data_IF_992648915904
#
_entry.id   IF_992648915904
#
_cell.length_a   1.000
_cell.length_b   1.000
_cell.length_c   1.000
_cell.angle_alpha   90.00
_cell.angle_beta   90.00
_cell.angle_gamma   90.00
#
_symmetry.space_group_name_H-M   'P 1'
#
loop_
_entity.id
_entity.type
_entity.pdbx_description
1 polymer ?
#
# COMPACT_ATOMS: atom_id res chain seq x y z
N UNK A 1 -1.59 27.33 35.11
CA UNK A 1 -2.34 26.08 35.00
C UNK A 1 -1.88 24.71 34.15
N UNK A 2 -1.68 23.28 34.68
CA UNK A 2 -1.41 22.29 34.00
C UNK A 2 -2.44 22.15 32.96
N UNK A 3 -2.29 22.57 31.96
CA UNK A 3 -3.31 22.19 30.55
C UNK A 3 -3.49 20.91 30.48
N UNK A 4 -4.35 19.73 30.86
CA UNK A 4 -4.81 18.47 30.80
C UNK A 4 -4.43 18.30 29.50
N UNK A 5 -3.28 17.06 29.37
CA UNK A 5 -2.92 17.19 27.94
C UNK A 5 -3.56 15.51 27.69
N UNK A 6 -4.94 16.13 26.67
CA UNK A 6 -5.33 14.35 27.00
C UNK A 6 -5.19 13.20 25.90
N UNK A 7 -3.96 13.66 25.05
CA UNK A 7 -3.06 12.44 24.69
C UNK A 7 -2.33 12.09 25.73
N UNK A 8 -1.53 12.77 26.47
CA UNK A 8 -0.71 11.90 27.47
C UNK A 8 -1.61 11.05 28.55
N UNK A 9 -2.53 11.43 28.68
CA UNK A 9 -3.70 10.51 29.54
C UNK A 9 -4.18 9.19 28.81
N UNK A 10 -4.45 9.11 27.42
CA UNK A 10 -4.78 8.12 26.52
C UNK A 10 -3.21 7.31 26.69
N UNK A 11 -2.02 7.63 26.41
CA UNK A 11 -0.82 7.27 26.41
C UNK A 11 -0.65 6.36 27.50
N UNK A 12 -0.70 6.82 28.81
CA UNK A 12 -0.75 6.04 30.09
C UNK A 12 -1.86 5.24 30.18
N UNK A 13 -3.09 5.05 29.70
CA UNK A 13 -4.21 4.21 29.53
C UNK A 13 -3.86 3.16 29.10
N UNK A 14 -2.90 3.50 27.68
CA UNK A 14 -2.98 2.67 27.29
C UNK A 14 -1.54 1.54 27.49
N UNK A 15 -1.05 2.46 28.39
CA UNK A 15 0.48 1.02 29.23
C UNK A 15 -0.27 0.29 30.53
N UNK A 16 -1.23 1.19 31.06
CA UNK A 16 -1.78 0.73 32.46
C UNK A 16 -2.74 -0.04 31.88
N UNK A 17 -3.61 -0.23 30.99
CA UNK A 17 -5.07 -0.84 30.73
C UNK A 17 -4.81 -1.97 29.15
N UNK A 18 -4.72 -3.38 29.41
CA UNK A 18 -4.50 -4.39 29.16
C UNK A 18 -5.60 -4.31 27.85
N UNK A 19 -6.68 -3.90 27.98
CA UNK A 19 -7.43 -4.14 27.43
C UNK A 19 -7.96 -3.01 26.30
N UNK A 20 -7.49 -1.76 26.15
CA UNK A 20 -7.09 -1.20 25.13
C UNK A 20 -6.78 -1.79 23.89
N UNK A 21 -5.79 -2.94 24.37
CA UNK A 21 -5.08 -3.80 22.85
C UNK A 21 -3.87 -3.28 22.27
N UNK A 22 -3.92 -2.38 22.72
CA UNK A 22 -2.94 -1.00 21.87
C UNK A 22 -1.44 -1.97 20.98
N UNK A 23 -0.79 -2.57 21.98
CA UNK A 23 0.30 -3.59 21.49
C UNK A 23 -0.06 -4.68 20.88
N UNK A 24 -1.17 -5.34 20.56
CA UNK A 24 -1.73 -5.93 19.87
C UNK A 24 -2.45 -5.55 18.56
N UNK A 25 -2.65 -4.64 18.47
CA UNK A 25 -3.01 -3.40 17.49
C UNK A 25 -1.66 -3.59 16.84
N UNK A 26 -0.43 -2.76 17.26
CA UNK A 26 0.73 -2.48 16.66
C UNK A 26 1.16 -3.46 16.20
N UNK A 27 1.39 -4.58 16.83
CA UNK A 27 1.90 -6.06 16.52
C UNK A 27 1.15 -6.42 15.05
N UNK A 28 0.09 -6.68 15.29
CA UNK A 28 -1.08 -6.73 14.15
C UNK A 28 -0.89 -6.24 12.88
N UNK A 29 -0.47 -4.36 12.44
CA UNK A 29 -0.37 -3.74 11.86
C UNK A 29 1.00 -3.84 11.70
N UNK A 30 1.86 -4.09 11.91
CA UNK A 30 3.58 -4.59 12.09
C UNK A 30 3.64 -5.68 11.04
N UNK A 31 2.86 -6.92 10.99
CA UNK A 31 3.17 -7.43 11.00
C UNK A 31 2.01 -7.67 9.18
N UNK A 32 1.05 -6.93 9.10
CA UNK A 32 0.23 -7.10 7.67
C UNK A 32 0.72 -6.25 7.11
N UNK A 33 1.91 -4.43 7.28
CA UNK A 33 2.75 -3.95 6.93
C UNK A 33 4.08 -4.17 6.68
N UNK A 34 4.61 -5.51 7.48
CA UNK A 34 6.03 -5.39 7.44
C UNK A 34 6.91 -4.18 7.99
N UNK A 35 6.52 -3.84 8.98
CA UNK A 35 6.94 -2.49 9.29
C UNK A 35 8.04 -2.89 10.35
N UNK A 36 8.93 -2.32 10.91
CA UNK A 36 9.53 -2.54 12.47
C UNK A 36 8.45 -2.11 13.13
N UNK A 37 8.71 -3.18 14.62
CA UNK A 37 7.42 -2.88 15.65
C UNK A 37 8.06 -1.82 16.44
N UNK A 38 8.45 -1.64 16.40
CA UNK A 38 9.05 -0.67 17.58
C UNK A 38 9.29 1.00 17.19
N UNK A 39 9.50 0.90 16.03
CA UNK A 39 9.66 2.10 15.55
C UNK A 39 7.77 2.92 15.08
N UNK A 40 7.25 1.70 14.95
CA UNK A 40 5.57 1.48 14.74
C UNK A 40 4.91 2.31 15.36
N UNK A 41 5.42 1.40 17.20
CA UNK A 41 5.19 2.14 18.35
C UNK A 41 5.19 3.24 18.85
N UNK A 42 6.79 3.39 18.74
CA UNK A 42 6.82 4.87 19.13
C UNK A 42 6.02 5.99 18.27
N UNK A 43 5.95 5.51 16.55
CA UNK A 43 5.69 6.70 15.87
C UNK A 43 3.94 6.72 16.40
N UNK A 44 3.20 5.89 17.08
CA UNK A 44 1.68 5.75 16.95
C UNK A 44 2.02 6.66 18.82
N UNK A 45 2.68 6.16 19.38
CA UNK A 45 2.55 6.94 20.83
C UNK A 45 3.20 8.48 20.51
N UNK A 46 4.13 8.76 19.74
CA UNK A 46 4.18 10.22 19.97
C UNK A 46 2.81 10.74 18.76
N UNK A 47 2.66 10.28 18.07
CA UNK A 47 1.10 10.53 17.54
C UNK A 47 -0.09 11.38 18.21
N UNK A 48 -0.21 10.09 19.48
CA UNK A 48 -1.13 9.86 20.74
C UNK A 48 -0.40 11.29 21.50
N UNK A 49 0.67 11.50 21.80
CA UNK A 49 1.08 12.70 22.27
C UNK A 49 0.52 13.89 21.97
N UNK A 50 0.43 14.13 20.24
CA UNK A 50 -0.04 15.30 20.27
C UNK A 50 -1.14 15.67 19.90
N UNK A 51 -2.50 15.07 20.62
CA UNK A 51 -4.08 14.67 20.56
C UNK A 51 -4.72 15.68 21.48
N UNK A 52 -5.00 16.72 20.80
CA UNK A 52 -5.79 17.73 21.74
C UNK A 52 -6.69 17.73 22.03
N UNK A 53 -8.03 16.72 21.15
CA UNK A 53 -9.25 16.47 21.16
C UNK A 53 -10.25 15.50 21.49
N UNK A 54 -8.82 14.63 21.80
CA UNK A 54 -9.27 13.16 22.20
C UNK A 54 -9.74 13.42 23.77
N UNK A 55 -10.78 12.52 24.12
CA UNK A 55 -12.04 11.92 25.10
C UNK A 55 -11.46 10.89 25.58
N UNK A 56 -10.48 10.64 26.55
CA UNK A 56 -9.67 9.64 27.36
C UNK A 56 -10.63 8.63 27.59
N UNK A 57 -11.82 9.02 28.18
CA UNK A 57 -12.75 7.93 28.81
C UNK A 57 -14.16 7.62 27.89
N UNK A 58 -13.93 8.05 26.73
CA UNK A 58 -14.81 7.44 25.66
C UNK A 58 -15.00 6.34 25.52
N UNK A 59 -16.59 5.05 24.83
CA UNK A 59 -16.13 4.12 25.23
C UNK A 59 -15.65 3.82 23.59
N UNK A 60 -15.63 4.69 22.81
CA UNK A 60 -15.44 4.44 21.59
C UNK A 60 -13.63 4.78 21.42
N UNK A 61 -12.81 4.40 22.36
CA UNK A 61 -11.13 4.49 23.05
C UNK A 61 -10.37 3.55 21.96
N UNK A 62 -11.12 2.28 21.88
CA UNK A 62 -10.60 1.38 21.40
C UNK A 62 -10.68 1.19 20.02
N UNK A 63 -11.38 1.90 19.23
CA UNK A 63 -12.15 2.16 17.18
C UNK A 63 -10.72 2.96 17.35
N UNK A 64 -10.99 4.56 17.58
CA UNK A 64 -10.17 5.40 17.73
C UNK A 64 -8.63 4.88 17.72
N UNK A 65 -8.25 4.18 18.44
CA UNK A 65 -6.86 3.68 18.76
C UNK A 65 -6.20 3.19 17.33
N UNK A 66 -7.40 1.81 17.15
CA UNK A 66 -7.10 1.13 15.95
C UNK A 66 -6.85 2.32 14.90
N UNK A 67 -7.86 3.01 14.62
CA UNK A 67 -7.58 4.03 14.12
C UNK A 67 -6.28 4.24 13.41
N UNK A 68 -5.73 4.90 14.40
CA UNK A 68 -4.24 5.76 14.78
C UNK A 68 -3.13 5.28 14.81
N UNK A 69 -3.07 3.58 14.95
CA UNK A 69 -2.20 3.18 14.70
C UNK A 69 -2.01 2.67 13.06
N UNK A 70 -3.42 2.30 12.80
CA UNK A 70 -3.30 2.42 10.99
C UNK A 70 -2.71 3.65 9.82
N UNK A 71 -3.37 4.74 10.58
CA UNK A 71 -2.79 5.44 10.15
C UNK A 71 -1.30 6.27 10.54
N UNK A 72 -0.76 6.11 11.42
CA UNK A 72 0.59 5.66 11.43
C UNK A 72 1.38 4.87 10.86
N UNK A 73 0.83 3.20 10.49
CA UNK A 73 1.05 2.36 9.82
C UNK A 73 1.31 3.00 7.70
N UNK A 74 0.21 3.45 7.99
CA UNK A 74 -0.10 4.04 6.84
C UNK A 74 0.95 5.32 6.11
N UNK A 75 1.35 5.93 6.99
CA UNK A 75 2.32 7.20 7.04
C UNK A 75 3.80 6.48 6.38
N UNK A 76 4.20 5.84 7.41
CA UNK A 76 5.41 5.46 7.67
C UNK A 76 5.42 4.59 6.35
N UNK A 77 4.32 3.60 5.91
CA UNK A 77 4.78 3.27 4.61
C UNK A 77 4.78 4.00 3.54
N UNK A 78 4.41 5.68 3.00
CA UNK A 78 4.50 6.39 2.66
C UNK A 78 6.07 7.34 2.25
N UNK A 79 6.44 7.45 3.51
CA UNK A 79 7.56 8.02 3.83
C UNK A 79 8.73 7.22 3.50
N UNK A 80 8.41 5.47 3.82
CA UNK A 80 9.52 5.03 2.94
C UNK A 80 9.69 4.83 1.54
N UNK A 81 8.03 4.61 0.76
CA UNK A 81 8.00 4.91 -0.55
C UNK A 81 8.59 5.87 -0.95
N UNK A 82 8.54 7.57 -0.34
CA UNK A 82 9.06 8.59 -0.94
C UNK A 82 10.74 8.45 -0.81
N UNK A 83 11.16 7.43 0.15
CA UNK A 83 12.50 7.65 0.49
C UNK A 83 13.16 7.10 -1.23
N UNK A 84 14.29 8.35 -1.19
CA UNK A 84 14.76 7.70 -2.94
C UNK A 84 15.77 6.62 -2.52
N UNK A 85 15.60 5.48 -3.64
CA UNK A 85 15.84 4.30 -3.83
C UNK A 85 17.66 4.38 -4.10
N UNK A 86 18.50 4.33 -3.39
CA UNK A 86 20.29 4.34 -3.99
C UNK A 86 20.18 3.32 -4.66
N UNK A 87 20.37 4.24 -6.10
CA UNK A 87 20.82 3.62 -7.45
C UNK A 87 22.14 2.34 -7.33
N UNK A 88 22.64 1.88 -6.14
CA UNK A 88 23.56 1.12 -5.45
C UNK A 88 22.78 -0.06 -5.67
N UNK A 89 21.73 -0.12 -4.83
CA UNK A 89 21.01 -1.61 -5.23
C UNK A 89 20.17 -2.00 -5.66
N UNK A 90 20.39 -1.32 -7.15
CA UNK A 90 19.58 -1.81 -8.45
C UNK A 90 20.65 -3.35 -8.41
N UNK A 91 20.11 -4.45 -8.57
CA UNK A 91 20.29 -5.40 -9.41
C UNK A 91 21.09 -5.18 -10.66
N UNK A 92 22.04 -5.23 -11.12
CA UNK A 92 22.67 -5.23 -12.50
C UNK A 92 22.17 -6.57 -13.21
N UNK A 93 21.43 -6.72 -14.09
CA UNK A 93 21.52 -8.07 -14.95
C UNK A 93 20.19 -8.73 -14.64
N UNK A 94 19.52 -9.25 -15.73
CA UNK A 94 18.31 -10.01 -16.26
C UNK A 94 18.14 -11.43 -16.23
N UNK A 95 18.37 -11.62 -15.07
CA UNK A 95 18.24 -13.47 -14.76
C UNK A 95 17.45 -13.78 -13.64
N UNK A 96 16.49 -13.54 -13.53
CA UNK A 96 15.63 -14.13 -12.40
C UNK A 96 13.77 -14.17 -13.06
N UNK A 97 14.26 -15.28 -13.89
CA UNK A 97 13.08 -16.29 -14.45
C UNK A 97 12.40 -16.93 -13.27
N UNK A 98 11.80 -16.81 -12.37
CA UNK A 98 10.35 -17.35 -11.18
C UNK A 98 9.56 -17.19 -12.44
N UNK A 99 9.03 -18.66 -13.18
CA UNK A 99 8.31 -18.59 -13.84
C UNK A 99 6.62 -18.95 -13.24
N UNK A 100 5.82 -17.70 -13.57
CA UNK A 100 4.81 -17.75 -13.21
C UNK A 100 3.95 -19.42 -13.14
N UNK A 101 3.33 -19.49 -12.26
CA UNK A 101 2.55 -20.66 -12.66
C UNK A 101 2.44 -20.81 -14.45
N UNK A 102 2.48 -21.78 -15.08
CA UNK A 102 2.20 -22.25 -16.10
C UNK A 102 1.07 -21.96 -16.94
N UNK A 103 0.00 -22.35 -15.81
CA UNK A 103 -1.56 -22.09 -15.89
C UNK A 103 -2.47 -21.13 -15.62
N UNK A 104 -3.41 -20.47 -16.47
CA UNK A 104 -3.60 -19.25 -16.09
C UNK A 104 -4.70 -19.19 -14.85
N UNK A 105 -5.54 -20.53 -14.15
CA UNK A 105 -6.10 -20.69 -13.46
C UNK A 105 -4.96 -20.22 -11.93
N UNK A 106 -3.65 -21.10 -12.18
CA UNK A 106 -2.78 -20.77 -11.09
C UNK A 106 -2.61 -19.35 -10.57
N UNK A 107 -2.06 -18.88 -11.74
CA UNK A 107 -1.62 -17.57 -11.96
C UNK A 107 -2.82 -16.59 -10.80
N UNK A 108 -4.26 -16.31 -11.12
CA UNK A 108 -4.69 -16.08 -10.65
C UNK A 108 -5.04 -15.97 -9.76
N UNK A 109 -5.62 -17.90 -9.43
CA UNK A 109 -5.64 -17.96 -7.84
C UNK A 109 -4.58 -16.81 -6.89
N UNK A 110 -3.44 -17.70 -7.49
CA UNK A 110 -2.11 -16.47 -6.46
C UNK A 110 -2.50 -15.22 -6.12
N UNK A 111 -2.81 -14.77 -7.58
CA UNK A 111 -2.98 -13.09 -7.39
C UNK A 111 -3.56 -12.64 -6.67
N UNK A 112 -4.89 -13.48 -6.49
CA UNK A 112 -6.05 -12.94 -5.81
C UNK A 112 -6.01 -12.88 -4.09
N UNK A 113 -4.96 -14.19 -3.64
CA UNK A 113 -4.30 -14.66 -2.50
C UNK A 113 -3.74 -13.46 -1.94
N UNK A 114 -2.58 -12.76 -3.37
CA UNK A 114 -1.98 -11.38 -2.53
C UNK A 114 -2.46 -10.42 -2.85
N UNK A 115 -3.86 -10.15 -3.23
CA UNK A 115 -4.60 -9.07 -3.37
C UNK A 115 -5.19 -8.68 -1.90
N UNK A 116 -5.65 -9.90 -1.85
CA UNK A 116 -6.90 -10.21 -0.62
C UNK A 116 -6.29 -9.65 0.84
N UNK A 117 -4.79 -9.34 0.90
CA UNK A 117 -4.42 -8.83 1.95
C UNK A 117 -4.45 -7.55 2.00
N UNK A 118 -5.28 -6.91 1.18
CA UNK A 118 -5.40 -5.55 1.02
C UNK A 118 -6.26 -4.64 0.73
N UNK A 119 -6.97 -5.79 -0.36
CA UNK A 119 -8.61 -5.31 -1.35
C UNK A 119 -9.58 -6.05 -0.88
N UNK A 120 -11.04 -5.49 -0.48
CA UNK A 120 -12.08 -6.49 0.21
C UNK A 120 -12.45 -7.13 -1.78
N UNK A 121 -12.64 -8.40 -0.64
CA UNK A 121 -13.56 -9.43 -1.97
C UNK A 121 -13.75 -8.78 -3.84
N UNK A 122 -14.80 -7.63 -3.59
CA UNK A 122 -15.34 -6.72 -4.37
C UNK A 122 -14.43 -6.09 -5.64
N UNK A 123 -13.06 -5.67 -4.65
CA UNK A 123 -12.56 -4.75 -5.38
C UNK A 123 -11.19 -5.94 -5.92
N UNK A 124 -11.11 -6.86 -5.40
CA UNK A 124 -9.87 -8.08 -5.98
C UNK A 124 -11.13 -8.88 -6.96
N UNK A 125 -11.86 -9.33 -6.96
CA UNK A 125 -12.84 -9.61 -8.48
C UNK A 125 -12.77 -8.70 -9.35
N UNK A 126 -13.02 -7.29 -9.05
CA UNK A 126 -13.21 -6.41 -10.40
C UNK A 126 -11.48 -6.06 -10.58
N UNK A 127 -10.66 -6.27 -10.21
CA UNK A 127 -9.19 -6.50 -10.40
C UNK A 127 -9.15 -7.34 -11.76
N UNK A 128 -8.99 -8.82 -11.16
CA UNK A 128 -8.75 -9.86 -11.32
C UNK A 128 -10.03 -9.82 -12.88
N UNK A 129 -11.21 -9.04 -13.11
CA UNK A 129 -11.80 -9.43 -14.36
C UNK A 129 -11.46 -8.31 -15.41
N UNK A 130 -10.56 -7.22 -14.52
CA UNK A 130 -10.16 -5.98 -15.43
C UNK A 130 -8.59 -6.60 -15.94
N UNK A 131 -7.77 -7.68 -15.53
CA UNK A 131 -6.97 -8.03 -16.02
C UNK A 131 -7.28 -9.28 -16.59
N UNK A 132 -8.17 -9.98 -16.71
CA UNK A 132 -8.61 -10.94 -17.82
C UNK A 132 -9.37 -10.35 -19.37
N UNK A 133 -9.89 -8.98 -19.19
CA UNK A 133 -10.07 -7.91 -20.09
C UNK A 133 -10.00 -6.68 -19.97
N UNK A 134 -8.58 -6.38 -20.31
CA UNK A 134 -8.45 -4.46 -19.77
C UNK A 134 -9.38 -3.84 -20.91
N UNK A 135 -9.76 -4.25 -21.33
CA UNK A 135 -10.39 -3.12 -22.57
C UNK A 135 -11.92 -3.44 -22.12
N UNK A 136 -12.23 -3.91 -21.10
CA UNK A 136 -14.10 -4.13 -20.18
C UNK A 136 -14.21 -2.71 -20.00
N UNK A 137 -15.49 -2.24 -20.50
CA UNK A 137 -15.74 -1.12 -20.30
C UNK A 137 -16.69 -1.11 -18.90
N UNK A 138 -16.39 0.61 -18.59
CA UNK A 138 -17.51 0.45 -17.36
C UNK A 138 -18.65 -0.15 -16.74
N UNK A 139 -19.45 0.19 -18.16
CA UNK A 139 -20.74 -0.38 -18.08
C UNK A 139 -20.98 -1.57 -17.50
N UNK A 140 -19.91 -2.49 -18.21
CA UNK A 140 -19.82 -4.09 -18.00
C UNK A 140 -19.60 -4.11 -16.68
N UNK A 141 -18.58 -3.30 -16.42
CA UNK A 141 -17.80 -3.95 -14.90
C UNK A 141 -19.00 -3.40 -13.72
N UNK A 142 -20.02 -2.60 -14.12
CA UNK A 142 -20.93 -2.24 -13.07
C UNK A 142 -22.03 -3.39 -13.51
N UNK A 143 -21.96 -4.21 -14.23
CA UNK A 143 -23.12 -5.31 -14.37
C UNK A 143 -22.14 -6.34 -13.47
N UNK A 144 -21.05 -6.51 -13.77
CA UNK A 144 -20.45 -7.91 -13.26
C UNK A 144 -20.62 -7.36 -11.60
N UNK A 145 -20.25 -6.28 -10.82
CA UNK A 145 -20.28 -6.21 -9.83
C UNK A 145 -21.73 -6.12 -9.47
N UNK A 146 -22.59 -5.77 -10.42
CA UNK A 146 -23.80 -5.63 -9.34
C UNK A 146 -24.16 -4.02 -8.78
N UNK A 147 -22.87 -3.46 -9.56
CA UNK A 147 -23.22 -1.82 -9.18
C UNK A 147 -23.65 -0.73 -10.16
N UNK A 148 -24.04 0.33 -9.91
CA UNK A 148 -24.70 1.58 -10.56
C UNK A 148 -23.36 1.76 -11.31
N UNK A 149 -23.50 2.48 -12.44
CA UNK A 149 -21.70 3.10 -13.23
C UNK A 149 -20.94 3.94 -12.50
N UNK A 150 -21.88 4.89 -11.59
CA UNK A 150 -21.00 5.62 -10.66
C UNK A 150 -20.34 4.79 -10.00
N UNK A 151 -20.70 3.65 -9.12
CA UNK A 151 -20.61 2.63 -7.99
C UNK A 151 -19.24 1.73 -8.56
N UNK A 152 -19.15 1.59 -9.62
CA UNK A 152 -18.06 0.46 -10.96
C UNK A 152 -17.09 1.48 -10.81
N UNK A 153 -17.31 2.83 -11.41
CA UNK A 153 -16.25 3.66 -11.33
C UNK A 153 -15.60 4.01 -10.32
N UNK A 154 -15.91 4.53 -9.18
CA UNK A 154 -16.11 4.61 -7.45
C UNK A 154 -15.08 2.87 -7.05
N UNK A 155 -15.27 2.11 -7.32
CA UNK A 155 -14.99 1.00 -7.18
C UNK A 155 -13.47 0.47 -7.85
N UNK A 156 -13.10 0.89 -9.21
CA UNK A 156 -12.20 0.79 -10.05
C UNK A 156 -11.27 1.80 -9.82
N UNK A 157 -11.90 2.89 -9.12
CA UNK A 157 -10.92 3.97 -9.31
C UNK A 157 -10.24 3.61 -7.10
N UNK A 158 -10.95 2.72 -6.48
CA UNK A 158 -10.15 2.73 -5.29
C UNK A 158 -9.69 1.79 -4.99
N UNK A 159 -10.29 0.54 -6.06
CA UNK A 159 -8.89 -0.89 -6.47
C UNK A 159 -7.64 -0.46 -6.87
N UNK A 160 -8.16 0.65 -8.14
CA UNK A 160 -6.67 1.32 -8.74
C UNK A 160 -5.41 1.45 -8.00
N UNK A 161 -6.53 2.02 -7.12
CA UNK A 161 -5.63 3.14 -5.93
C UNK A 161 -4.71 2.39 -4.74
N UNK A 162 -5.79 1.30 -4.52
CA UNK A 162 -5.19 0.27 -3.31
C UNK A 162 -4.26 -0.47 -3.82
N UNK A 163 -4.31 -0.95 -5.42
CA UNK A 163 -3.43 -2.08 -5.57
C UNK A 163 -2.04 -0.84 -5.70
N UNK A 164 -2.02 0.04 -6.48
CA UNK A 164 -0.68 1.01 -6.35
C UNK A 164 0.34 0.95 -5.56
N UNK A 165 -1.27 1.35 -3.90
CA UNK A 165 -0.42 1.54 -3.10
C UNK A 165 0.25 -0.33 -2.54
N UNK A 166 -0.35 -1.25 -3.00
CA UNK A 166 0.25 -2.26 -2.79
C UNK A 166 1.45 -2.93 -2.79
N UNK A 167 1.91 -2.17 -5.03
CA UNK A 167 2.94 -2.45 -5.40
C UNK A 167 4.15 -1.40 -4.65
N UNK A 168 3.63 -0.35 -3.84
CA UNK A 168 4.55 1.01 -3.45
C UNK A 168 4.55 1.73 -4.44
N UNK A 169 3.95 2.10 -5.64
CA UNK A 169 3.72 3.08 -6.31
C UNK A 169 3.21 4.25 -6.33
N UNK A 170 4.59 5.46 -6.24
CA UNK A 170 3.73 6.84 -5.87
C UNK A 170 2.71 7.51 -7.09
N UNK A 171 2.54 8.49 -6.87
CA UNK A 171 1.09 9.01 -8.00
C UNK A 171 2.08 9.24 -9.18
N UNK A 172 3.29 9.66 -8.62
CA UNK A 172 4.01 10.23 -9.61
C UNK A 172 4.43 8.80 -10.70
N UNK A 173 5.05 7.89 -10.61
CA UNK A 173 5.01 6.76 -10.81
C UNK A 173 4.32 6.21 -11.67
N UNK A 174 2.97 5.96 -10.95
CA UNK A 174 1.70 5.65 -11.78
C UNK A 174 1.37 6.44 -12.58
N UNK A 175 1.37 7.88 -12.75
CA UNK A 175 1.04 8.65 -13.67
C UNK A 175 2.29 8.75 -15.18
N UNK A 176 3.55 8.60 -14.77
CA UNK A 176 4.47 8.04 -16.10
C UNK A 176 4.32 7.12 -15.98
N UNK A 177 4.54 5.92 -15.57
CA UNK A 177 3.97 4.45 -16.45
C UNK A 177 2.79 4.58 -16.50
N UNK A 178 1.41 5.03 -16.66
CA UNK A 178 0.01 4.61 -17.21
C UNK A 178 0.25 5.55 -18.74
N UNK A 179 1.34 6.55 -18.72
CA UNK A 179 1.20 7.68 -20.14
C UNK A 179 2.15 6.86 -20.72
N UNK A 180 3.07 6.15 -20.69
CA UNK A 180 3.32 4.99 -21.74
C UNK A 180 3.29 3.48 -22.49
N UNK A 181 1.72 3.28 -21.58
CA UNK A 181 0.89 2.41 -21.81
C UNK A 181 -0.03 3.04 -22.42
N UNK A 182 -0.60 3.87 -22.75
CA UNK A 182 -1.16 4.97 -23.61
C UNK A 182 -0.58 5.45 -24.60
N UNK A 183 0.68 5.11 -24.85
CA UNK A 183 1.48 5.53 -26.07
C UNK A 183 1.76 7.09 -26.16
N UNK A 184 1.72 7.52 -24.61
CA UNK A 184 2.11 8.55 -24.88
C UNK A 184 4.11 8.93 -24.16
N UNK A 185 4.50 10.10 -25.18
CA UNK A 185 6.02 9.67 -25.51
C UNK A 185 6.79 10.74 -23.89
N UNK A 186 7.98 10.38 -24.12
CA UNK A 186 8.37 10.57 -22.59
C UNK A 186 8.46 12.37 -22.67
N UNK A 187 8.53 13.14 -23.52
CA UNK A 187 8.47 14.34 -23.57
C UNK A 187 6.79 14.79 -23.31
N UNK A 188 6.06 14.20 -23.56
CA UNK A 188 4.48 14.32 -23.54
C UNK A 188 3.83 14.05 -21.75
N UNK A 189 4.65 13.22 -21.66
CA UNK A 189 4.62 12.62 -20.10
C UNK A 189 5.49 14.03 -18.86
N UNK A 190 6.54 14.31 -19.92
CA UNK A 190 7.77 15.39 -18.92
C UNK A 190 6.59 16.87 -18.87
N UNK A 191 6.41 17.57 -19.83
CA UNK A 191 4.88 18.62 -19.79
C UNK A 191 4.24 18.51 -19.02
N UNK A 192 3.42 17.42 -19.10
CA UNK A 192 2.26 16.90 -18.12
C UNK A 192 2.72 16.84 -16.65
N UNK A 193 3.64 16.35 -16.33
CA UNK A 193 3.72 16.22 -15.25
C UNK A 193 4.81 17.17 -14.46
N UNK A 194 5.33 18.27 -15.40
CA UNK A 194 5.61 19.38 -14.93
C UNK A 194 7.45 19.35 -14.68
N UNK A 195 7.50 18.02 -15.07
CA UNK A 195 9.56 17.40 -14.99
C UNK A 195 10.00 17.12 -16.02
N UNK A 196 11.37 17.22 -15.65
CA UNK A 196 12.10 16.79 -17.02
C UNK A 196 12.18 15.27 -17.68
N UNK A 197 12.52 15.26 -18.43
CA UNK A 197 12.50 13.86 -19.06
C UNK A 197 13.51 12.89 -18.33
N UNK A 198 14.39 12.91 -18.05
CA UNK A 198 15.01 11.61 -17.30
C UNK A 198 14.71 11.17 -16.23
N UNK A 199 13.93 12.45 -15.33
CA UNK A 199 12.95 12.40 -14.25
C UNK A 199 11.89 11.36 -14.66
N UNK A 200 10.87 11.50 -15.92
CA UNK A 200 9.69 10.63 -16.08
C UNK A 200 10.65 9.44 -16.61
N UNK A 201 11.69 8.79 -17.13
CA UNK A 201 12.33 7.62 -17.18
C UNK A 201 12.85 7.01 -16.26
N UNK A 202 13.59 7.68 -15.12
CA UNK A 202 13.78 7.23 -13.40
C UNK A 202 12.23 6.92 -12.88
N UNK A 203 11.43 7.62 -12.80
CA UNK A 203 9.70 7.18 -12.41
C UNK A 203 9.23 6.01 -12.96
N UNK A 204 9.61 5.89 -14.14
CA UNK A 204 8.85 4.49 -15.24
C UNK A 204 9.46 3.60 -14.81
N UNK A 205 11.36 3.62 -14.52
CA UNK A 205 12.10 2.45 -14.09
C UNK A 205 11.95 1.92 -12.65
N UNK A 206 11.61 2.94 -11.91
CA UNK A 206 11.05 2.82 -10.74
C UNK A 206 9.74 1.91 -10.56
N UNK A 207 8.88 2.41 -11.20
CA UNK A 207 7.61 1.55 -11.16
C UNK A 207 7.76 0.19 -11.75
N UNK A 208 7.79 0.06 -12.70
CA UNK A 208 8.34 -1.26 -13.35
C UNK A 208 9.28 -2.10 -12.92
N UNK A 209 10.31 -1.43 -11.91
CA UNK A 209 10.96 -2.25 -10.75
C UNK A 209 10.24 -2.83 -10.13
N UNK A 210 9.26 -1.95 -8.76
CA UNK A 210 8.39 -2.35 -7.91
C UNK A 210 7.01 -3.02 -8.83
N UNK A 211 6.66 -2.89 -9.60
CA UNK A 211 5.59 -3.53 -10.76
C UNK A 211 6.50 -4.72 -10.52
N UNK A 212 7.25 -5.41 -11.01
CA UNK A 212 8.28 -6.49 -11.15
C UNK A 212 8.59 -7.49 -10.07
N UNK A 213 8.83 -6.88 -8.68
CA UNK A 213 9.11 -7.34 -7.27
C UNK A 213 7.71 -7.42 -6.63
N UNK A 214 6.76 -7.28 -7.08
CA UNK A 214 5.70 -7.61 -6.41
C UNK A 214 4.62 -8.71 -7.45
N UNK A 215 4.89 -9.05 -8.61
CA UNK A 215 4.73 -9.81 -9.22
C UNK A 215 5.87 -11.21 -9.38
N UNK A 216 6.69 -10.81 -8.45
CA UNK A 216 7.46 -11.76 -8.51
C UNK A 216 7.31 -12.89 -7.37
N UNK A 217 7.43 -14.25 -7.52
CA UNK A 217 6.97 -14.97 -6.17
C UNK A 217 7.79 -14.91 -4.98
N UNK A 218 9.56 -14.97 -4.66
CA UNK A 218 10.06 -14.91 -3.95
C UNK A 218 10.72 -13.67 -2.72
N UNK A 219 9.56 -12.79 -2.79
CA UNK A 219 10.28 -11.42 -2.12
C UNK A 219 9.78 -11.54 -0.51
N UNK A 220 9.77 -12.63 -0.36
CA UNK A 220 9.19 -12.50 0.92
C UNK A 220 9.77 -14.03 1.48
N UNK A 221 10.68 -14.53 1.04
CA UNK A 221 10.85 -16.24 1.25
C UNK A 221 12.56 -16.56 1.68
N UNK A 222 13.38 -15.87 1.19
CA UNK A 222 15.06 -16.61 1.16
C UNK A 222 15.93 -15.28 1.80
N UNK A 223 15.82 -15.09 2.93
CA UNK A 223 16.99 -15.48 3.74
C UNK A 223 17.97 -16.27 4.01
N UNK A 224 18.43 -16.98 2.70
CA UNK A 224 19.80 -17.57 2.95
C UNK A 224 20.38 -17.39 4.33
N UNK A 225 19.60 -18.43 5.23
CA UNK A 225 20.50 -18.54 6.84
C UNK A 225 22.29 -18.76 6.17
N UNK A 226 23.15 -17.82 6.15
CA UNK A 226 24.59 -17.85 6.36
C UNK A 226 24.44 -18.58 8.08
N UNK A 227 24.89 -20.14 7.71
CA UNK A 227 25.57 -21.21 8.60
C UNK A 227 26.59 -21.94 8.27
N UNK A 228 27.53 -21.09 8.97
CA UNK A 228 28.89 -21.79 9.27
C UNK A 228 29.94 -22.83 8.04
#
# INVERSE_FOLDING_TARGET
MRTDQPGHKVLLRVITEPDLRFRATVDGYARRYTLDRDDLYQAASERLLRQRGVVPEHEGLRGWLDRCVNFVALDMIKDRARQPLAMSELPESPDIWAHPPTDAVGWEQWLAGRLDRALTAEQVHAIITLVRDPDLGLKELARLTNKSYAGARQLKSRALARLGRLIGLTAAERAAYRGLRKGEGVAEAARRLGIDATQVDRLRRAASVKIRRFLSFDASGSRKQGRA
#
